data_IF_039548851334
#
_entry.id   IF_039548851334
#
_cell.length_a   1.000
_cell.length_b   1.000
_cell.length_c   1.000
_cell.angle_alpha   90.00
_cell.angle_beta   90.00
_cell.angle_gamma   90.00
#
_symmetry.space_group_name_H-M   'P 1'
#
loop_
_entity.id
_entity.type
_entity.pdbx_description
1 polymer ?
#
# COMPACT_ATOMS: atom_id res chain seq x y z
N UNK A 1 21.81 -0.69 -11.21
CA UNK A 1 22.34 -0.62 -9.54
C UNK A 1 23.21 0.08 -9.45
N UNK A 2 23.57 0.93 -8.03
CA UNK A 2 24.78 1.60 -7.94
C UNK A 2 24.99 0.44 -6.51
N UNK A 3 26.41 0.81 -6.64
CA UNK A 3 27.53 -0.25 -5.25
C UNK A 3 26.87 -0.23 -4.19
N UNK A 4 26.45 1.55 -3.60
CA UNK A 4 25.15 1.94 -2.17
C UNK A 4 24.19 1.09 -2.41
N UNK A 5 23.04 0.92 -3.67
CA UNK A 5 21.91 -0.26 -3.69
C UNK A 5 22.05 -1.35 -3.39
N UNK A 6 23.40 -2.47 -3.61
CA UNK A 6 24.39 -3.32 -3.53
C UNK A 6 24.17 -4.15 -2.54
N UNK A 7 24.92 -3.19 -2.07
CA UNK A 7 25.17 -2.96 -0.23
C UNK A 7 24.01 -3.24 0.66
N UNK A 8 23.23 -2.20 0.62
CA UNK A 8 22.10 -2.12 1.03
C UNK A 8 20.94 -3.43 1.15
N UNK A 9 21.08 -3.85 -0.61
CA UNK A 9 19.75 -4.94 0.16
C UNK A 9 20.81 -6.11 0.19
N UNK A 10 22.21 -6.81 0.49
CA UNK A 10 23.33 -7.21 1.36
C UNK A 10 22.96 -7.24 2.62
N UNK A 11 22.66 -6.05 2.92
CA UNK A 11 23.03 -6.03 5.11
C UNK A 11 21.41 -5.85 5.06
N UNK A 12 20.39 -5.73 4.37
CA UNK A 12 18.89 -6.06 4.63
C UNK A 12 18.88 -7.62 4.49
N UNK A 13 19.29 -8.80 3.84
CA UNK A 13 19.18 -10.00 3.85
C UNK A 13 20.14 -10.70 5.33
N UNK A 14 21.42 -10.07 5.16
CA UNK A 14 21.94 -10.71 6.43
C UNK A 14 21.26 -10.20 7.79
N UNK A 15 20.83 -9.08 7.98
CA UNK A 15 19.90 -8.73 8.98
C UNK A 15 18.68 -9.70 8.93
N UNK A 16 17.99 -10.15 7.98
CA UNK A 16 16.49 -11.63 8.07
C UNK A 16 17.48 -12.70 8.43
N UNK A 17 18.86 -13.05 8.03
CA UNK A 17 19.36 -14.12 8.54
C UNK A 17 19.57 -14.13 9.93
N UNK A 18 20.28 -13.19 10.26
CA UNK A 18 20.44 -13.17 11.35
C UNK A 18 19.37 -13.40 12.42
N UNK A 19 18.08 -11.96 12.14
CA UNK A 19 17.18 -12.04 13.15
C UNK A 19 16.07 -13.84 13.04
N UNK A 20 16.25 -14.43 12.24
CA UNK A 20 15.99 -15.74 12.02
C UNK A 20 16.49 -16.72 12.81
N UNK A 21 17.77 -16.88 12.89
CA UNK A 21 18.93 -17.38 13.49
C UNK A 21 18.74 -16.83 15.22
N UNK A 22 18.39 -15.70 15.66
CA UNK A 22 17.88 -15.05 17.26
C UNK A 22 16.57 -16.30 17.76
N UNK A 23 17.13 -17.12 18.74
CA UNK A 23 15.84 -17.98 19.36
C UNK A 23 15.14 -16.61 20.40
N UNK A 24 15.79 -15.70 20.81
CA UNK A 24 15.00 -15.11 21.54
C UNK A 24 14.78 -13.63 21.85
N UNK A 25 12.98 -13.45 22.07
CA UNK A 25 12.53 -12.06 21.47
C UNK A 25 13.25 -11.02 22.14
N UNK A 26 13.96 -11.01 23.35
CA UNK A 26 14.43 -9.74 23.88
C UNK A 26 15.71 -9.48 22.81
N UNK A 27 16.54 -10.67 22.64
CA UNK A 27 17.99 -10.15 21.39
C UNK A 27 17.20 -9.85 20.38
N UNK A 28 16.55 -9.88 19.64
CA UNK A 28 15.54 -9.84 18.63
C UNK A 28 15.49 -8.20 18.31
N UNK A 29 14.83 -7.99 20.05
CA UNK A 29 14.21 -6.70 19.85
C UNK A 29 15.74 -5.38 19.80
N UNK A 30 16.61 -6.03 20.54
CA UNK A 30 17.96 -5.10 20.55
C UNK A 30 18.44 -5.08 19.53
N UNK A 31 18.35 -6.40 18.39
CA UNK A 31 18.68 -6.09 17.06
C UNK A 31 17.43 -5.40 15.87
N UNK A 32 16.98 -5.10 16.25
CA UNK A 32 16.02 -4.29 15.82
C UNK A 32 16.34 -2.68 15.84
N UNK A 33 16.08 -2.08 17.29
CA UNK A 33 16.38 -1.10 18.02
C UNK A 33 18.04 -0.84 16.73
N UNK A 34 18.96 -1.56 17.02
CA UNK A 34 20.42 -1.24 16.10
C UNK A 34 20.04 -0.84 15.11
N UNK A 35 19.23 -1.70 14.33
CA UNK A 35 19.01 -1.43 12.98
C UNK A 35 17.98 -0.93 12.03
N UNK A 36 17.30 -0.03 13.06
CA UNK A 36 15.70 0.78 12.67
C UNK A 36 15.98 1.08 11.07
N UNK A 37 16.95 2.21 10.51
CA UNK A 37 16.74 2.61 9.43
C UNK A 37 16.63 1.38 8.10
N UNK A 38 17.13 0.19 8.59
CA UNK A 38 17.16 -1.23 7.00
C UNK A 38 15.74 -1.73 6.95
N UNK A 39 14.78 -1.34 8.08
CA UNK A 39 13.27 -1.44 8.22
C UNK A 39 12.83 -0.69 6.98
N UNK A 40 12.91 -0.65 5.79
CA UNK A 40 12.26 -0.31 5.01
C UNK A 40 10.80 -1.20 4.28
N UNK A 41 10.35 -0.46 2.95
CA UNK A 41 9.66 -1.27 2.23
C UNK A 41 10.37 -2.47 1.63
N UNK A 42 11.37 -2.27 1.33
CA UNK A 42 12.21 -2.96 0.60
C UNK A 42 12.76 -4.34 1.36
N UNK A 43 13.30 -4.03 2.77
CA UNK A 43 13.54 -5.33 4.14
C UNK A 43 11.48 -6.02 4.01
N UNK A 44 10.81 -5.51 3.74
CA UNK A 44 9.23 -6.31 4.65
C UNK A 44 9.05 -6.94 2.78
N UNK A 45 9.44 -6.38 2.57
CA UNK A 45 9.24 -7.19 0.49
C UNK A 45 9.70 -8.46 0.34
N UNK A 46 11.33 -8.29 0.77
CA UNK A 46 12.15 -9.43 0.63
C UNK A 46 11.62 -9.89 2.17
N UNK A 47 11.27 -9.80 3.35
CA UNK A 47 10.98 -10.86 4.25
C UNK A 47 9.47 -11.37 4.06
N UNK A 48 8.31 -10.92 3.15
CA UNK A 48 7.09 -11.12 2.70
C UNK A 48 7.79 -12.48 1.67
N UNK A 49 8.39 -12.27 0.71
CA UNK A 49 8.49 -13.18 -0.12
C UNK A 49 9.03 -14.35 0.39
N UNK A 50 10.02 -14.18 1.77
CA UNK A 50 10.78 -15.70 2.19
C UNK A 50 9.57 -16.15 2.96
N UNK A 51 8.81 -15.50 3.24
CA UNK A 51 7.65 -16.36 4.07
C UNK A 51 6.51 -16.81 3.48
N UNK A 52 6.26 -16.21 2.10
CA UNK A 52 5.68 -17.04 0.89
C UNK A 52 6.84 -18.38 0.75
N UNK A 53 7.43 -17.70 0.61
CA UNK A 53 8.59 -19.23 -0.31
C UNK A 53 8.73 -20.41 1.00
N UNK A 54 8.91 -20.18 2.16
CA UNK A 54 8.80 -21.21 3.74
C UNK A 54 7.76 -21.88 3.39
N UNK A 55 6.23 -21.05 3.45
CA UNK A 55 4.84 -21.64 3.36
C UNK A 55 4.69 -22.65 2.01
N UNK A 56 5.04 -22.61 0.56
CA UNK A 56 4.88 -22.96 -0.73
C UNK A 56 6.06 -24.40 -0.39
N UNK A 57 6.85 -24.17 0.23
CA UNK A 57 8.06 -25.51 0.12
C UNK A 57 7.14 -26.50 1.62
N UNK A 58 6.17 -26.24 2.61
CA UNK A 58 5.71 -27.32 3.18
C UNK A 58 6.63 -26.78 4.44
N UNK A 59 7.62 -26.01 4.70
CA UNK A 59 8.43 -25.89 5.47
C UNK A 59 7.79 -25.44 7.35
N UNK A 60 6.95 -25.59 7.74
CA UNK A 60 5.91 -25.42 8.47
C UNK A 60 6.93 -24.85 9.96
N UNK A 61 7.91 -25.24 10.44
CA UNK A 61 8.87 -24.59 11.51
C UNK A 61 9.17 -23.51 11.31
N UNK A 62 9.56 -23.00 9.87
CA UNK A 62 10.06 -21.70 9.09
C UNK A 62 9.39 -20.72 9.39
N UNK A 63 8.09 -21.58 8.93
CA UNK A 63 6.84 -20.52 8.20
C UNK A 63 6.35 -20.03 9.85
N UNK A 64 6.54 -20.74 10.85
CA UNK A 64 5.71 -20.39 11.82
C UNK A 64 6.87 -19.21 12.62
N UNK A 65 8.06 -19.69 12.87
CA UNK A 65 8.92 -18.49 12.95
C UNK A 65 8.96 -17.48 12.40
N UNK A 66 9.34 -17.35 10.86
CA UNK A 66 8.61 -15.81 9.83
C UNK A 66 7.57 -15.07 10.41
N UNK A 67 5.93 -16.10 11.01
CA UNK A 67 5.58 -15.45 11.23
C UNK A 67 5.11 -14.39 12.54
N UNK A 68 5.32 -15.15 13.83
CA UNK A 68 6.14 -14.93 15.18
C UNK A 68 6.97 -13.50 15.11
N UNK A 69 8.16 -13.72 13.90
CA UNK A 69 8.94 -12.58 13.59
C UNK A 69 8.55 -11.36 12.61
N UNK A 70 7.19 -11.79 12.17
CA UNK A 70 6.77 -10.53 11.30
C UNK A 70 5.83 -9.73 12.22
N UNK A 71 5.28 -10.92 13.45
CA UNK A 71 4.55 -9.76 14.44
C UNK A 71 5.55 -8.82 15.02
N UNK A 72 6.16 -9.29 15.53
CA UNK A 72 7.71 -8.54 16.33
C UNK A 72 8.03 -7.24 15.35
N UNK A 73 8.24 -7.66 14.22
CA UNK A 73 8.53 -6.16 13.42
C UNK A 73 7.44 -5.52 12.96
N UNK A 74 6.37 -5.99 13.15
CA UNK A 74 5.07 -4.86 12.52
C UNK A 74 5.16 -4.20 13.83
N UNK A 75 5.06 -4.18 15.18
CA UNK A 75 5.30 -3.96 16.94
C UNK A 75 6.32 -2.84 16.58
N UNK A 76 7.37 -3.60 16.53
CA UNK A 76 8.49 -2.39 17.02
C UNK A 76 9.18 -1.94 16.31
N UNK A 77 9.12 -1.77 14.93
CA UNK A 77 9.67 -0.73 13.95
C UNK A 77 9.18 0.07 13.55
N UNK A 78 9.36 1.28 13.31
CA UNK A 78 8.73 2.58 12.47
C UNK A 78 8.13 2.49 11.60
N UNK A 79 8.44 1.63 10.36
CA UNK A 79 7.77 1.02 8.93
C UNK A 79 6.57 -0.07 9.66
N UNK A 80 7.05 -1.01 10.37
CA UNK A 80 5.62 -1.50 10.30
C UNK A 80 4.79 -1.47 11.06
N UNK A 81 4.83 -0.64 12.40
CA UNK A 81 3.79 0.24 13.07
C UNK A 81 2.65 1.04 11.90
N UNK A 82 3.58 1.66 11.07
CA UNK A 82 3.13 2.46 10.04
C UNK A 82 2.48 1.25 8.71
N UNK A 83 2.55 0.30 8.63
CA UNK A 83 1.68 -0.46 7.41
C UNK A 83 0.43 -1.55 9.15
N UNK A 84 0.88 -1.44 9.78
CA UNK A 84 0.02 -1.69 10.33
C UNK A 84 -1.50 -1.36 10.70
N UNK A 85 -1.05 0.26 11.03
CA UNK A 85 -2.24 1.35 10.98
C UNK A 85 -2.96 1.33 9.54
N UNK A 86 -1.81 1.90 8.36
CA UNK A 86 -1.96 1.44 7.37
C UNK A 86 -3.69 0.68 7.04
N UNK A 87 -3.58 -0.56 7.03
CA UNK A 87 -4.37 -2.11 7.10
C UNK A 87 -5.07 -1.59 8.02
N UNK A 88 -4.88 -1.61 8.79
CA UNK A 88 -6.67 -0.86 10.17
C UNK A 88 -7.05 0.32 9.48
N UNK A 89 -6.54 1.56 9.16
CA UNK A 89 -7.27 2.53 8.45
C UNK A 89 -7.97 2.10 6.92
N UNK A 90 -7.33 0.81 6.53
CA UNK A 90 -7.85 0.27 5.11
C UNK A 90 -9.13 -0.50 5.12
N UNK A 91 -9.12 -1.48 6.29
CA UNK A 91 -10.38 -2.19 6.36
C UNK A 91 -11.56 -1.21 7.01
N UNK A 92 -11.05 -0.57 7.96
CA UNK A 92 -12.29 0.30 9.02
C UNK A 92 -13.04 1.53 7.26
N UNK A 93 -11.94 1.36 6.39
CA UNK A 93 -12.18 2.12 5.45
C UNK A 93 -13.78 1.50 4.44
N UNK A 94 -13.47 0.14 4.58
CA UNK A 94 -13.93 -0.90 3.70
C UNK A 94 -15.03 -1.26 4.39
N UNK A 95 -14.78 -1.44 5.48
CA UNK A 95 -16.59 -1.49 6.48
C UNK A 95 -17.39 -0.29 6.22
N UNK A 96 -16.81 0.93 6.02
CA UNK A 96 -17.48 2.20 5.92
C UNK A 96 -18.74 2.13 4.84
N UNK A 97 -17.50 1.95 3.91
CA UNK A 97 -18.13 1.70 2.18
C UNK A 97 -18.99 0.47 2.18
N UNK A 98 -19.36 -0.41 2.57
CA UNK A 98 -19.62 -1.83 2.42
C UNK A 98 -21.38 -1.31 3.62
N UNK A 99 -20.94 -0.77 4.64
CA UNK A 99 -22.14 -0.16 5.42
C UNK A 99 -22.55 0.46 4.66
N UNK A 100 -22.68 1.51 3.33
CA UNK A 100 -23.35 2.36 2.83
C UNK A 100 -23.88 1.81 1.96
N UNK A 101 -23.32 0.59 1.19
CA UNK A 101 -23.87 -0.38 0.53
C UNK A 101 -24.22 0.40 -1.07
N UNK A 102 -25.55 0.47 -1.44
CA UNK A 102 -26.10 1.15 -3.07
C UNK A 102 -26.64 2.58 -2.37
N UNK A 103 -26.78 3.04 -1.15
CA UNK A 103 -26.62 4.47 -0.69
C UNK A 103 -25.66 5.12 -1.12
N UNK A 104 -24.70 4.45 -1.51
CA UNK A 104 -23.13 5.18 -1.65
C UNK A 104 -23.28 6.39 -2.53
N UNK A 105 -23.68 7.66 -2.42
CA UNK A 105 -23.73 8.99 -2.83
C UNK A 105 -22.52 9.55 -3.16
N UNK A 106 -22.72 10.63 -3.54
CA UNK A 106 -21.23 11.42 -3.59
C UNK A 106 -20.98 12.31 -2.45
N UNK A 107 -22.33 12.65 -1.89
CA UNK A 107 -22.85 12.98 -0.77
C UNK A 107 -22.44 12.63 0.60
N UNK A 108 -22.49 11.08 0.13
CA UNK A 108 -22.29 10.26 1.54
C UNK A 108 -20.64 9.80 1.58
N UNK A 109 -19.86 9.72 0.11
CA UNK A 109 -18.55 9.72 0.46
C UNK A 109 -17.67 10.61 0.54
N UNK A 110 -18.42 12.29 0.85
CA UNK A 110 -18.02 12.91 0.97
C UNK A 110 -17.96 13.23 2.29
N UNK A 111 -18.84 12.70 3.09
CA UNK A 111 -19.15 12.81 4.52
C UNK A 111 -17.72 11.98 5.23
N UNK A 112 -17.90 10.35 4.61
CA UNK A 112 -17.23 9.52 5.07
C UNK A 112 -15.49 10.24 5.35
N UNK A 113 -14.87 10.65 4.02
CA UNK A 113 -13.74 11.52 3.60
C UNK A 113 -13.67 12.63 4.58
N UNK A 114 -14.75 13.65 4.87
CA UNK A 114 -14.67 14.55 5.73
C UNK A 114 -14.45 14.00 7.00
N UNK A 115 -15.38 13.20 7.64
CA UNK A 115 -15.00 12.48 9.04
C UNK A 115 -13.99 11.75 9.29
N UNK A 116 -13.11 11.51 7.80
CA UNK A 116 -11.92 10.38 8.56
C UNK A 116 -10.68 11.16 9.53
N UNK A 117 -10.40 10.14 10.85
CA UNK A 117 -9.67 10.74 11.97
C UNK A 117 -8.11 10.71 11.20
N UNK A 118 -7.16 10.10 9.97
CA UNK A 118 -6.47 9.74 9.58
C UNK A 118 -5.96 9.87 7.79
N UNK A 119 -4.82 10.64 7.51
CA UNK A 119 -4.46 11.08 6.34
C UNK A 119 -4.69 9.13 5.42
N UNK A 120 -4.15 8.63 6.30
CA UNK A 120 -4.08 7.48 5.88
C UNK A 120 -5.51 6.50 5.12
N UNK A 121 -6.64 7.00 6.38
CA UNK A 121 -8.18 6.54 6.12
C UNK A 121 -8.80 7.26 4.97
N UNK A 122 -7.74 8.48 4.41
CA UNK A 122 -8.38 9.46 3.26
C UNK A 122 -7.99 8.53 2.06
N UNK A 123 -6.93 8.09 2.26
CA UNK A 123 -6.02 7.30 1.22
C UNK A 123 -7.10 6.07 1.10
N UNK A 124 -7.19 5.58 1.77
CA UNK A 124 -8.03 4.54 1.95
C UNK A 124 -8.86 4.42 0.80
N UNK A 125 -9.99 5.55 1.02
CA UNK A 125 -11.22 6.02 0.26
C UNK A 125 -10.86 6.16 -1.49
N UNK A 126 -9.85 7.03 -0.79
CA UNK A 126 -9.37 7.09 -2.53
C UNK A 126 -9.56 6.17 -3.53
N UNK A 127 -8.04 5.13 -2.96
CA UNK A 127 -7.94 3.79 -3.40
C UNK A 127 -9.25 3.15 -3.77
N UNK A 128 -9.95 3.19 -3.50
CA UNK A 128 -11.32 2.18 -2.89
C UNK A 128 -12.72 2.56 -3.80
N UNK A 129 -12.56 4.08 -3.90
CA UNK A 129 -13.55 4.94 -4.13
C UNK A 129 -13.30 5.76 -5.34
N UNK A 130 -12.28 5.55 -5.91
CA UNK A 130 -11.78 6.69 -7.39
C UNK A 130 -13.05 7.40 -8.00
N UNK A 131 -13.73 6.29 -8.69
CA UNK A 131 -14.46 6.51 -9.34
C UNK A 131 -15.73 7.12 -8.59
N UNK A 132 -15.91 7.19 -7.84
CA UNK A 132 -16.87 8.10 -7.61
C UNK A 132 -16.37 9.95 -6.84
N UNK A 133 -15.05 10.16 -6.90
CA UNK A 133 -14.23 11.14 -6.95
C UNK A 133 -14.35 12.18 -7.98
N UNK A 134 -15.33 12.43 -8.77
CA UNK A 134 -15.15 13.16 -9.90
C UNK A 134 -16.04 14.88 -9.69
N UNK A 135 -15.81 15.06 -10.58
CA UNK A 135 -16.22 16.75 -11.12
C UNK A 135 -17.11 16.78 -9.83
N UNK A 136 -18.03 16.38 -10.01
CA UNK A 136 -19.21 16.72 -8.92
C UNK A 136 -18.95 16.54 -7.41
N UNK A 137 -18.33 15.30 -7.09
CA UNK A 137 -17.59 15.57 -5.64
C UNK A 137 -17.07 16.62 -5.06
N UNK A 138 -15.78 17.17 -6.14
CA UNK A 138 -15.12 18.34 -5.85
C UNK A 138 -16.21 19.50 -5.51
N UNK A 139 -17.10 19.93 -6.53
CA UNK A 139 -18.23 20.08 -6.54
C UNK A 139 -18.80 21.17 -5.03
N UNK A 140 -19.30 19.88 -4.56
CA UNK A 140 -20.05 19.62 -3.18
C UNK A 140 -18.68 19.97 -2.51
N UNK A 141 -17.88 19.43 -2.17
CA UNK A 141 -16.69 20.07 -1.15
C UNK A 141 -16.27 21.50 -1.13
N UNK A 142 -16.59 22.06 -2.41
CA UNK A 142 -16.48 23.18 -2.77
C UNK A 142 -17.35 23.94 -2.30
N UNK A 143 -18.74 23.35 -2.47
CA UNK A 143 -19.78 24.28 -1.84
C UNK A 143 -19.73 24.24 0.08
N UNK A 144 -19.06 22.71 0.55
CA UNK A 144 -19.08 22.87 1.86
C UNK A 144 -18.19 23.74 1.99
N UNK A 145 -17.37 24.04 1.78
CA UNK A 145 -16.02 24.91 1.92
C UNK A 145 -16.67 26.59 2.22
N UNK A 146 -17.84 27.00 1.32
CA UNK A 146 -17.95 28.21 1.14
C UNK A 146 -19.12 28.46 1.89
N UNK A 147 -19.86 27.13 2.74
CA UNK A 147 -21.07 27.97 4.21
C UNK A 147 -19.98 27.37 5.38
N UNK A 148 -18.80 26.81 5.16
CA UNK A 148 -18.01 26.67 6.69
C UNK A 148 -17.72 28.13 7.12
N UNK A 149 -17.56 27.70 8.53
CA UNK A 149 -16.53 28.78 9.30
C UNK A 149 -14.97 28.88 9.10
N UNK A 150 -14.54 29.93 9.82
CA UNK A 150 -13.49 30.44 9.53
C UNK A 150 -12.48 29.30 9.85
N UNK A 151 -12.42 28.76 10.97
CA UNK A 151 -11.71 27.14 11.59
C UNK A 151 -12.05 26.37 10.32
N UNK A 152 -12.94 25.80 9.76
CA UNK A 152 -13.83 24.83 9.30
C UNK A 152 -12.92 24.95 7.55
N UNK A 153 -13.34 25.71 7.04
CA UNK A 153 -12.81 26.69 5.76
C UNK A 153 -11.33 25.80 5.87
N UNK A 154 -10.18 26.35 6.68
CA UNK A 154 -8.85 26.12 6.54
C UNK A 154 -8.88 24.53 6.79
N UNK A 155 -9.66 23.64 7.34
CA UNK A 155 -9.51 22.07 7.28
C UNK A 155 -9.79 21.73 6.18
N UNK A 156 -11.10 21.95 5.57
CA UNK A 156 -11.81 21.30 3.97
C UNK A 156 -10.80 21.96 3.28
N UNK A 157 -9.80 23.34 3.10
CA UNK A 157 -9.07 23.50 2.06
C UNK A 157 -8.28 22.54 2.36
N UNK A 158 -7.45 22.24 3.10
CA UNK A 158 -6.49 21.45 3.09
C UNK A 158 -6.63 20.13 2.70
N UNK A 159 -7.87 19.29 3.79
CA UNK A 159 -8.30 18.41 2.70
C UNK A 159 -8.58 18.11 1.38
N UNK A 160 -8.89 19.13 0.50
CA UNK A 160 -9.22 19.36 -0.70
C UNK A 160 -8.00 19.12 -1.71
N UNK A 161 -6.83 19.58 -0.97
CA UNK A 161 -5.34 19.65 -1.28
C UNK A 161 -4.81 18.36 -1.58
N UNK A 162 -5.07 17.58 -0.60
CA UNK A 162 -4.70 16.11 0.00
C UNK A 162 -5.51 15.51 -0.94
N UNK A 163 -7.03 15.46 -1.39
CA UNK A 163 -7.32 14.41 -1.93
C UNK A 163 -6.95 14.89 -3.34
N UNK A 164 -6.89 15.99 -3.81
CA UNK A 164 -6.24 16.61 -5.07
C UNK A 164 -4.87 15.47 -5.49
N UNK A 165 -4.17 15.53 -4.82
CA UNK A 165 -2.65 15.08 -4.59
C UNK A 165 -3.31 13.52 -4.64
N UNK A 166 -3.62 12.92 -3.86
CA UNK A 166 -3.73 11.72 -3.62
C UNK A 166 -4.90 10.89 -4.61
N UNK A 167 -6.30 11.45 -5.87
CA UNK A 167 -6.74 11.10 -6.94
C UNK A 167 -5.41 11.57 -8.06
N UNK A 168 -4.16 12.14 -7.82
CA UNK A 168 -3.54 12.43 -9.00
C UNK A 168 -2.83 11.09 -8.98
N UNK A 169 -2.44 10.82 -7.62
CA UNK A 169 -1.48 9.31 -7.41
C UNK A 169 -2.21 7.84 -8.27
N UNK A 170 -3.29 8.09 -7.62
CA UNK A 170 -4.11 6.71 -7.96
C UNK A 170 -4.67 6.37 -9.63
N UNK A 171 -4.88 7.59 -10.15
CA UNK A 171 -4.92 8.02 -11.50
C UNK A 171 -3.32 7.47 -12.10
N UNK A 172 -2.52 8.36 -12.28
CA UNK A 172 -1.04 7.91 -12.79
C UNK A 172 -0.63 6.02 -12.41
N UNK A 173 -1.40 5.40 -11.21
CA UNK A 173 -1.14 4.26 -11.04
C UNK A 173 -2.15 3.43 -11.91
N UNK A 174 -2.99 3.97 -12.36
CA UNK A 174 -3.98 3.19 -12.96
C UNK A 174 -3.58 3.82 -14.17
N UNK A 175 -3.41 4.28 -14.86
CA UNK A 175 -2.74 4.81 -16.55
C UNK A 175 -1.47 3.84 -16.55
N UNK A 176 -0.30 3.94 -15.65
CA UNK A 176 0.91 2.91 -15.72
C UNK A 176 0.33 1.23 -15.92
N UNK A 177 -0.72 1.01 -15.01
CA UNK A 177 -1.33 -0.26 -15.03
C UNK A 177 -1.55 -0.63 -16.29
N UNK A 178 -2.57 0.42 -17.11
CA UNK A 178 -3.11 0.37 -18.21
C UNK A 178 -2.04 -0.27 -19.59
N UNK A 179 -1.13 0.96 -19.71
CA UNK A 179 0.12 1.14 -20.41
C UNK A 179 0.69 -0.56 -20.52
N UNK A 180 0.89 -1.22 -18.95
CA UNK A 180 1.91 -2.21 -18.53
C UNK A 180 0.78 -3.27 -19.63
N UNK A 181 -0.59 -3.08 -19.62
CA UNK A 181 -1.07 -4.64 -19.44
C UNK A 181 -1.46 -4.53 -21.55
N UNK A 182 -1.03 -3.42 -21.69
CA UNK A 182 -1.37 -3.36 -23.15
C UNK A 182 -0.23 -3.63 -24.27
N UNK A 183 1.14 -3.22 -23.43
CA UNK A 183 2.30 -3.69 -23.96
C UNK A 183 2.48 -4.86 -23.76
N UNK A 184 2.45 -5.42 -22.77
CA UNK A 184 1.78 -7.06 -22.68
C UNK A 184 1.10 -7.56 -23.94
N UNK A 185 -0.11 -7.22 -23.93
CA UNK A 185 -0.88 -7.63 -25.02
C UNK A 185 -0.34 -7.91 -26.35
N UNK A 186 0.21 -6.10 -26.89
CA UNK A 186 0.90 -5.98 -27.80
C UNK A 186 2.01 -7.41 -28.36
N UNK A 187 3.10 -7.28 -27.13
CA UNK A 187 3.58 -8.38 -27.01
C UNK A 187 3.34 -10.22 -27.25
N UNK A 188 1.99 -10.34 -26.66
CA UNK A 188 1.56 -11.74 -27.06
C UNK A 188 0.89 -11.67 -28.58
N UNK A 189 0.74 -10.56 -29.15
CA UNK A 189 0.29 -11.09 -30.83
C UNK A 189 1.14 -10.89 -31.20
N UNK A 190 2.32 -10.44 -31.07
CA UNK A 190 3.74 -10.26 -31.73
C UNK A 190 3.95 -11.45 -32.08
N UNK A 191 3.86 -12.48 -30.80
CA UNK A 191 4.71 -13.50 -30.78
C UNK A 191 3.57 -14.50 -31.36
N UNK A 192 2.18 -14.74 -31.37
CA UNK A 192 1.58 -15.07 -31.94
C UNK A 192 1.83 -15.01 -33.93
N UNK A 193 1.65 -14.00 -33.89
CA UNK A 193 2.58 -13.73 -35.66
C UNK A 193 3.99 -14.46 -36.07
N UNK A 194 4.34 -14.13 -34.93
CA UNK A 194 6.46 -15.35 -35.29
C UNK A 194 6.01 -16.85 -35.01
N UNK A 195 4.56 -16.89 -34.29
CA UNK A 195 4.89 -18.58 -34.44
C UNK A 195 4.09 -18.85 -35.77
N UNK A 196 3.32 -17.88 -36.12
CA UNK A 196 2.55 -18.14 -37.68
C UNK A 196 3.41 -18.36 -38.40
N UNK A 197 4.43 -17.20 -38.77
CA UNK A 197 5.23 -17.13 -39.66
C UNK A 197 6.02 -18.41 -39.85
N UNK A 198 6.55 -18.81 -38.69
CA UNK A 198 7.31 -20.16 -38.76
C UNK A 198 6.77 -21.81 -38.81
N UNK A 199 5.32 -21.29 -38.65
CA UNK A 199 4.57 -22.66 -39.33
C UNK A 199 4.26 -22.96 -40.27
N UNK A 200 4.24 -21.78 -41.29
CA UNK A 200 3.92 -21.49 -42.52
C UNK A 200 5.45 -21.61 -43.49
N UNK A 201 6.37 -22.10 -43.36
CA UNK A 201 7.68 -21.73 -43.91
C UNK A 201 8.25 -23.65 -43.86
#
# INVERSE_FOLDING_TARGET
ITPEMLKAQQDRVMLVEKLIQTSTADVRSELIKQNEGLFDEQFFALFSRLAQSAMASGQEPVARQLVDLQKQLLEETEFGRGLKESVGEMEAAQKSLQEAGQGLTREKLLELVIASPTDARVRAYVSMARGGMDYQFFQLLTEKIEKASADEKVKLEALREKLLGFTSEVDKQIEARYKQAQEFVESLLAQEDVVKAVQQN
#
